data_IF_116951679539
#
_entry.id   IF_116951679539
#
_cell.length_a   1.000
_cell.length_b   1.000
_cell.length_c   1.000
_cell.angle_alpha   90.00
_cell.angle_beta   90.00
_cell.angle_gamma   90.00
#
_symmetry.space_group_name_H-M   'P 1'
#
loop_
_entity.id
_entity.type
_entity.pdbx_description
1 polymer ?
#
# COMPACT_ATOMS: atom_id res chain seq x y z
N UNK A 1 -5.76 20.69 -9.10
CA UNK A 1 -5.75 19.17 -9.85
C UNK A 1 -6.41 19.35 -11.40
N UNK A 2 -7.50 20.07 -11.83
CA UNK A 2 -8.05 20.36 -12.77
C UNK A 2 -7.38 21.81 -13.40
N UNK A 3 -7.15 22.58 -12.49
CA UNK A 3 -6.34 24.00 -12.54
C UNK A 3 -5.08 23.80 -12.67
N UNK A 4 -4.70 22.85 -12.53
CA UNK A 4 -3.19 22.37 -12.20
C UNK A 4 -3.22 21.33 -14.10
N UNK A 5 -3.90 21.59 -14.38
CA UNK A 5 -4.13 20.93 -16.17
C UNK A 5 -3.10 19.50 -15.93
N UNK A 6 -3.55 18.56 -14.69
CA UNK A 6 -2.83 17.30 -14.56
C UNK A 6 -4.26 16.43 -14.57
N UNK A 7 -5.54 17.06 -15.03
CA UNK A 7 -6.78 16.16 -15.31
C UNK A 7 -7.40 17.06 -15.96
N UNK A 8 -7.77 16.39 -17.17
CA UNK A 8 -8.31 17.03 -18.64
C UNK A 8 -9.61 17.66 -17.71
N UNK A 9 -10.08 18.90 -18.13
CA UNK A 9 -11.20 19.70 -17.57
C UNK A 9 -12.87 19.12 -17.84
N UNK A 10 -12.71 18.65 -19.38
CA UNK A 10 -13.94 17.63 -19.98
C UNK A 10 -14.48 16.73 -19.14
N UNK A 11 -13.47 16.00 -18.30
CA UNK A 11 -13.25 14.92 -18.05
C UNK A 11 -14.42 14.89 -16.92
N UNK A 12 -15.73 13.71 -16.55
CA UNK A 12 -16.16 13.77 -15.51
C UNK A 12 -15.92 13.13 -14.22
N UNK A 13 -16.42 13.61 -13.22
CA UNK A 13 -15.67 13.04 -11.83
C UNK A 13 -15.85 11.62 -12.03
N UNK A 14 -16.93 11.16 -12.36
CA UNK A 14 -16.85 9.76 -12.64
C UNK A 14 -15.66 9.07 -13.36
N UNK A 15 -15.52 9.65 -14.70
CA UNK A 15 -14.49 8.94 -15.34
C UNK A 15 -13.04 9.05 -14.38
N UNK A 16 -12.79 10.25 -14.43
CA UNK A 16 -11.66 9.96 -13.20
C UNK A 16 -11.45 9.44 -11.76
N UNK A 17 -12.81 9.13 -11.20
CA UNK A 17 -12.55 8.24 -9.90
C UNK A 17 -12.41 6.87 -10.53
N UNK A 18 -13.35 6.15 -11.96
CA UNK A 18 -12.56 5.09 -12.88
C UNK A 18 -11.12 4.87 -12.93
N UNK A 19 -10.87 5.62 -13.76
CA UNK A 19 -9.25 5.94 -14.15
C UNK A 19 -8.42 5.37 -13.15
N UNK A 20 -8.36 6.03 -11.91
CA UNK A 20 -7.94 6.13 -10.71
C UNK A 20 -8.20 4.72 -10.30
N UNK A 21 -9.57 4.21 -9.98
CA UNK A 21 -9.59 2.74 -9.46
C UNK A 21 -8.94 1.95 -10.58
N UNK A 22 -8.77 2.04 -12.21
CA UNK A 22 -8.36 1.09 -12.62
C UNK A 22 -6.63 0.82 -12.60
N UNK A 23 -6.00 2.57 -12.44
CA UNK A 23 -4.67 2.45 -12.20
C UNK A 23 -4.29 1.62 -10.91
N UNK A 24 -5.39 1.85 -9.51
CA UNK A 24 -4.66 1.17 -8.21
C UNK A 24 -5.00 -0.23 -8.57
N UNK A 25 -6.13 -0.65 -9.06
CA UNK A 25 -6.30 -1.75 -9.29
C UNK A 25 -5.02 -2.53 -10.56
N UNK A 26 -4.58 -2.33 -11.43
CA UNK A 26 -3.42 -2.68 -12.01
C UNK A 26 -2.34 -2.88 -11.16
N UNK A 27 -1.83 -1.70 -10.32
CA UNK A 27 -0.51 -1.73 -9.18
C UNK A 27 -0.97 -3.08 -8.30
N UNK A 28 -1.78 -3.14 -8.11
CA UNK A 28 -1.98 -4.45 -6.75
C UNK A 28 -1.84 -5.32 -7.59
N UNK A 29 -2.30 -5.87 -9.15
CA UNK A 29 -2.21 -6.87 -9.71
C UNK A 29 -0.74 -7.20 -9.84
N UNK A 30 -0.02 -6.62 -10.07
CA UNK A 30 1.69 -6.27 -10.46
C UNK A 30 2.45 -6.64 -9.27
N UNK A 31 1.66 -6.37 -7.86
CA UNK A 31 2.25 -6.60 -6.65
C UNK A 31 2.17 -7.66 -6.32
N UNK A 32 0.96 -8.58 -6.77
CA UNK A 32 0.99 -9.67 -6.42
C UNK A 32 0.96 -10.74 -7.52
N UNK A 33 1.21 -10.38 -8.66
CA UNK A 33 2.63 -11.31 -9.18
C UNK A 33 3.56 -11.33 -9.35
N UNK A 34 4.41 -10.27 -8.53
CA UNK A 34 5.64 -10.80 -8.34
C UNK A 34 5.83 -12.14 -6.93
N UNK A 35 4.83 -12.12 -6.43
CA UNK A 35 5.12 -12.99 -4.99
C UNK A 35 4.26 -14.45 -6.07
N UNK A 36 3.41 -14.28 -6.80
CA UNK A 36 2.92 -15.43 -7.44
C UNK A 36 1.54 -15.66 -6.96
N UNK A 37 1.07 -14.07 -6.41
CA UNK A 37 -0.45 -14.46 -5.46
C UNK A 37 -1.39 -14.32 -6.46
N UNK A 38 -3.00 -15.37 -6.68
CA UNK A 38 -3.67 -14.89 -7.73
C UNK A 38 -5.21 -14.38 -6.81
N UNK A 39 -5.11 -14.45 -5.96
CA UNK A 39 -6.41 -13.52 -5.18
C UNK A 39 -5.99 -12.67 -4.56
N UNK A 40 -6.99 -11.60 -3.99
CA UNK A 40 -6.84 -10.56 -3.29
C UNK A 40 -7.25 -11.03 -1.55
N UNK A 41 -7.65 -11.85 -1.47
CA UNK A 41 -8.30 -12.76 -0.11
C UNK A 41 -7.08 -13.90 0.30
N UNK A 42 -6.44 -14.02 -0.42
CA UNK A 42 -4.73 -14.24 -0.42
C UNK A 42 -4.04 -14.12 0.36
N UNK A 43 -3.89 -12.73 -0.37
CA UNK A 43 -3.16 -11.47 -0.23
C UNK A 43 -3.30 -10.88 1.44
N UNK A 44 -4.54 -10.49 1.86
CA UNK A 44 -5.21 -9.67 2.63
C UNK A 44 -4.65 -10.51 3.75
N UNK A 45 -3.99 -9.70 4.51
CA UNK A 45 -3.36 -10.24 6.55
C UNK A 45 -2.28 -11.01 6.01
N UNK A 46 -1.40 -11.79 4.95
CA UNK A 46 -0.45 -12.52 4.79
C UNK A 46 0.92 -11.49 4.97
N UNK A 47 0.72 -10.48 5.12
CA UNK A 47 1.65 -9.58 4.96
C UNK A 47 3.10 -9.94 4.38
N UNK A 48 2.85 -9.61 3.09
CA UNK A 48 3.74 -9.83 2.37
C UNK A 48 4.87 -8.53 2.17
N UNK A 49 5.65 -8.03 3.45
CA UNK A 49 6.54 -7.27 3.44
C UNK A 49 7.76 -7.72 4.66
N UNK A 50 8.16 -6.93 4.27
CA UNK A 50 9.84 -6.62 5.37
C UNK A 50 9.18 -4.90 6.31
N UNK A 51 9.60 -5.04 7.65
CA UNK A 51 9.57 -3.89 8.30
C UNK A 51 11.05 -3.46 8.42
N UNK A 52 11.62 -2.40 8.03
CA UNK A 52 12.78 -1.56 7.95
C UNK A 52 12.99 -0.19 8.87
N UNK A 53 13.55 -0.17 9.71
CA UNK A 53 13.54 1.21 10.46
C UNK A 53 12.21 1.56 11.40
N UNK A 54 11.99 0.50 12.00
CA UNK A 54 10.63 0.20 12.86
C UNK A 54 10.88 -0.54 13.49
N UNK A 55 10.70 -0.09 15.01
CA UNK A 55 11.22 -0.53 16.73
C UNK A 55 10.16 -1.90 16.35
N UNK A 56 11.01 -2.71 17.06
CA UNK A 56 10.44 -4.26 16.97
C UNK A 56 9.05 -4.36 18.24
N UNK A 57 8.89 -3.16 19.36
CA UNK A 57 7.67 -3.73 19.96
C UNK A 57 6.44 -3.19 19.34
N UNK A 58 7.08 -1.70 18.32
CA UNK A 58 6.10 -1.51 17.05
C UNK A 58 5.47 -2.62 16.65
N UNK A 59 6.22 -3.29 15.54
CA UNK A 59 5.98 -4.66 14.78
C UNK A 59 5.61 -5.41 15.37
N UNK A 60 6.08 -5.93 16.72
CA UNK A 60 5.14 -7.23 17.48
C UNK A 60 4.01 -6.90 18.11
N UNK A 61 3.50 -5.49 18.14
CA UNK A 61 2.16 -5.16 18.83
C UNK A 61 1.05 -4.93 17.39
N UNK A 62 1.58 -4.24 16.02
CA UNK A 62 0.30 -3.84 15.32
C UNK A 62 0.47 -5.07 13.96
N UNK A 63 2.05 -5.41 13.89
CA UNK A 63 2.41 -6.03 12.79
C UNK A 63 2.81 -7.19 12.96
N UNK A 64 2.22 -8.12 13.86
CA UNK A 64 2.79 -9.41 14.86
C UNK A 64 3.15 -10.60 13.41
N UNK A 65 4.58 -10.75 13.70
CA UNK A 65 4.61 -12.48 12.56
C UNK A 65 5.31 -10.94 11.26
N UNK A 66 5.24 -9.76 11.39
CA UNK A 66 6.09 -9.42 10.13
C UNK A 66 7.71 -9.36 10.72
N UNK A 67 8.51 -9.90 9.36
CA UNK A 67 10.22 -9.62 9.82
C UNK A 67 10.47 -8.12 10.09
N UNK A 68 11.17 -7.62 11.03
CA UNK A 68 12.16 -6.56 11.42
C UNK A 68 13.31 -7.02 11.66
N UNK A 69 14.50 -6.38 10.89
CA UNK A 69 15.79 -6.67 11.28
C UNK A 69 16.89 -5.12 11.38
N UNK A 70 16.05 -4.46 11.16
CA UNK A 70 17.08 -2.97 11.34
C UNK A 70 15.84 -1.86 12.38
N UNK A 71 16.53 -2.25 13.50
CA UNK A 71 15.30 -1.01 15.16
C UNK A 71 15.33 0.34 14.09
N UNK A 72 14.30 0.75 14.85
CA UNK A 72 14.29 2.14 14.50
C UNK A 72 13.11 2.56 15.13
N UNK A 73 11.99 3.59 14.46
CA UNK A 73 11.03 4.29 15.28
C UNK A 73 10.32 3.93 16.19
N UNK A 74 10.12 3.76 17.24
CA UNK A 74 9.45 3.76 18.45
C UNK A 74 7.58 4.29 18.16
N UNK A 75 6.68 3.94 18.83
CA UNK A 75 5.53 4.62 18.96
C UNK A 75 5.40 6.13 18.89
N UNK A 76 6.18 6.55 19.71
CA UNK A 76 6.03 7.86 19.84
C UNK A 76 7.45 8.77 19.07
N UNK A 77 7.92 8.11 18.32
CA UNK A 77 8.58 9.34 16.96
C UNK A 77 7.61 8.94 15.93
N UNK A 78 6.66 7.88 15.65
CA UNK A 78 5.91 8.58 14.84
C UNK A 78 4.41 9.03 15.01
N UNK A 79 3.89 9.14 16.04
CA UNK A 79 2.87 10.15 16.65
C UNK A 79 3.46 11.55 16.19
#
# INVERSE_FOLDING_TARGET
MRDQAIIDSSMSNDDVISRYSNAVNSGLLKIFSKMGISTLQSYQGAQIFEALGINSDVVKKYFTGTVTRIEGLSLDGIA
#
